data_IF_415831839068
#
_entry.id   IF_415831839068
#
_cell.length_a   1.000
_cell.length_b   1.000
_cell.length_c   1.000
_cell.angle_alpha   90.00
_cell.angle_beta   90.00
_cell.angle_gamma   90.00
#
_symmetry.space_group_name_H-M   'P 1'
#
loop_
_entity.id
_entity.type
_entity.pdbx_description
1 polymer ?
#
# COMPACT_ATOMS: atom_id res chain seq x y z
N UNK A 1 8.12 -2.43 0.87
CA UNK A 1 7.53 -2.63 1.72
C UNK A 1 7.56 -2.51 3.06
N UNK A 2 8.38 -4.34 3.02
CA UNK A 2 8.82 -4.83 4.68
C UNK A 2 9.77 -4.14 5.23
N UNK A 3 10.66 -3.25 4.72
CA UNK A 3 11.48 -2.41 5.85
C UNK A 3 10.44 -1.45 6.30
N UNK A 4 9.85 -1.27 6.09
CA UNK A 4 8.36 0.29 6.50
C UNK A 4 7.29 -0.27 7.20
N UNK A 5 6.68 -1.08 6.35
CA UNK A 5 5.20 -1.93 6.57
C UNK A 5 4.97 -3.00 7.65
N UNK A 6 4.09 -3.27 8.63
CA UNK A 6 3.74 -4.60 9.24
C UNK A 6 2.56 -5.42 8.25
N UNK A 7 2.89 -6.21 8.62
CA UNK A 7 1.59 -7.44 8.31
C UNK A 7 1.52 -8.53 9.05
N UNK A 8 0.94 -8.56 10.06
CA UNK A 8 0.89 -9.77 11.01
C UNK A 8 0.83 -11.05 10.60
N UNK A 9 1.96 -11.87 11.13
CA UNK A 9 2.04 -13.63 10.63
C UNK A 9 2.68 -13.84 9.48
N UNK A 10 3.40 -12.19 8.57
CA UNK A 10 4.46 -12.08 7.77
C UNK A 10 5.79 -11.72 8.36
N UNK A 11 6.94 -12.05 7.21
CA UNK A 11 8.18 -11.18 7.51
C UNK A 11 8.30 -9.87 7.91
N UNK A 12 6.73 -9.11 7.22
CA UNK A 12 6.86 -7.41 7.21
C UNK A 12 6.79 -7.11 8.76
N UNK A 13 7.81 -6.24 9.00
CA UNK A 13 7.88 -6.29 10.67
C UNK A 13 8.55 -4.57 10.55
N UNK A 14 8.11 -3.20 9.97
CA UNK A 14 8.49 -2.74 9.77
C UNK A 14 7.45 -1.84 10.24
N UNK A 15 7.69 -1.12 11.42
CA UNK A 15 7.42 0.25 12.11
C UNK A 15 7.18 1.54 11.77
N UNK A 16 8.34 2.03 10.60
CA UNK A 16 8.12 3.47 9.99
C UNK A 16 6.41 3.95 9.63
N UNK A 17 6.27 2.99 8.85
CA UNK A 17 4.81 3.01 8.18
C UNK A 17 3.39 2.50 8.79
N UNK A 18 2.30 2.63 8.27
CA UNK A 18 1.17 2.07 8.78
C UNK A 18 1.23 0.50 9.20
N UNK A 19 0.73 -0.27 9.65
CA UNK A 19 0.55 -1.59 9.95
C UNK A 19 -0.52 -1.39 8.70
N UNK A 20 -0.42 -2.86 8.02
CA UNK A 20 -1.48 -3.03 6.75
C UNK A 20 -1.75 -4.31 7.08
N UNK A 21 -1.84 -4.86 8.17
CA UNK A 21 -2.26 -6.21 8.79
C UNK A 21 -3.88 -6.10 8.35
N UNK A 22 -4.80 -5.20 8.78
CA UNK A 22 -6.22 -5.22 8.04
C UNK A 22 -6.78 -3.57 7.31
N UNK A 23 -5.96 -3.77 6.30
CA UNK A 23 -5.57 -3.36 5.01
C UNK A 23 -7.09 -2.28 4.65
N UNK A 24 -7.50 -3.92 4.18
CA UNK A 24 -9.14 -3.61 3.44
C UNK A 24 -10.07 -3.60 4.37
N UNK A 25 -10.17 -3.36 5.36
CA UNK A 25 -10.95 -3.09 6.90
C UNK A 25 -11.18 -1.52 6.76
N UNK A 26 -10.63 -1.12 6.12
CA UNK A 26 -10.52 0.80 5.97
C UNK A 26 -11.17 1.07 4.46
N UNK A 27 -12.11 1.85 4.78
CA UNK A 27 -12.79 2.58 3.92
C UNK A 27 -11.91 3.72 2.84
N UNK A 28 -10.93 3.91 3.62
CA UNK A 28 -9.97 4.91 2.87
C UNK A 28 -8.63 4.71 3.07
N UNK A 29 -7.87 5.12 2.15
CA UNK A 29 -6.22 5.12 2.40
C UNK A 29 -5.54 6.18 1.89
N UNK A 30 -4.49 6.36 2.03
CA UNK A 30 -3.40 7.50 1.84
C UNK A 30 -3.64 8.83 3.00
N UNK A 31 -4.26 8.21 4.05
CA UNK A 31 -4.50 9.42 5.01
C UNK A 31 -5.99 10.26 4.68
N UNK A 32 -6.92 9.45 4.43
CA UNK A 32 -8.45 9.59 3.74
C UNK A 32 -8.41 10.64 2.54
N UNK A 33 -7.09 10.64 1.51
CA UNK A 33 -7.28 11.08 0.01
C UNK A 33 -8.10 10.58 -1.01
N UNK A 34 -7.95 9.01 -0.47
CA UNK A 34 -8.17 8.13 -2.15
C UNK A 34 -9.07 6.87 -1.26
N UNK A 35 -10.58 6.66 -1.60
CA UNK A 35 -11.19 5.59 -1.18
C UNK A 35 -10.39 4.35 -1.46
N UNK A 36 -10.28 3.53 -0.66
CA UNK A 36 -9.96 1.98 -0.33
C UNK A 36 -10.10 1.19 -1.91
N UNK A 37 -9.85 1.18 -2.66
CA UNK A 37 -10.27 0.57 -4.00
C UNK A 37 -9.21 -0.43 -4.82
N UNK A 38 -9.48 -1.35 -5.71
CA UNK A 38 -8.27 -1.86 -5.99
C UNK A 38 -7.62 -0.88 -7.08
N UNK A 39 -8.08 -0.07 -8.11
CA UNK A 39 -7.88 0.99 -8.86
C UNK A 39 -6.33 2.01 -8.11
N UNK A 40 -7.07 2.41 -7.06
CA UNK A 40 -6.43 3.24 -6.24
C UNK A 40 -5.31 2.85 -5.63
N UNK A 41 -5.03 1.48 -5.12
CA UNK A 41 -4.45 0.84 -4.51
C UNK A 41 -3.55 0.77 -5.41
N UNK A 42 -3.41 -0.11 -6.93
CA UNK A 42 -3.09 0.22 -7.80
C UNK A 42 -1.97 1.67 -8.30
N UNK A 43 -2.70 2.76 -8.20
CA UNK A 43 -2.11 3.89 -8.12
C UNK A 43 -1.05 4.35 -7.19
N UNK A 44 -1.64 3.76 -6.07
CA UNK A 44 -1.00 4.18 -4.46
C UNK A 44 0.70 3.41 -4.66
N UNK A 45 0.45 2.23 -4.79
CA UNK A 45 1.51 1.34 -4.92
C UNK A 45 2.70 1.46 -6.19
N UNK A 46 1.81 1.92 -7.16
CA UNK A 46 2.75 2.36 -8.57
C UNK A 46 3.19 3.53 -8.11
N UNK A 47 3.07 4.95 -7.80
CA UNK A 47 3.81 5.98 -7.36
C UNK A 47 2.70 6.74 -6.53
N UNK A 48 3.44 6.76 -5.30
CA UNK A 48 2.25 7.50 -4.48
C UNK A 48 2.64 8.99 -4.88
N UNK A 49 3.49 9.60 -4.95
CA UNK A 49 3.14 10.87 -5.89
C UNK A 49 2.28 11.31 -6.54
N UNK A 50 1.61 10.50 -7.35
CA UNK A 50 0.53 10.84 -8.17
C UNK A 50 -0.78 11.27 -6.99
N UNK A 51 -1.12 10.37 -6.66
CA UNK A 51 -2.31 10.92 -4.93
C UNK A 51 -2.33 11.89 -4.54
N UNK A 52 -0.85 11.48 -3.38
CA UNK A 52 -0.51 12.58 -2.29
C UNK A 52 1.05 12.63 -2.64
N UNK A 53 1.20 14.49 -3.53
CA UNK A 53 2.66 14.73 -3.89
C UNK A 53 3.15 15.32 -2.77
N UNK A 54 4.54 14.71 -1.78
CA UNK A 54 5.34 14.88 -0.62
C UNK A 54 5.38 13.66 0.04
N UNK A 55 4.56 12.69 -0.18
CA UNK A 55 4.29 11.41 0.34
C UNK A 55 5.36 11.25 0.90
N UNK A 56 6.10 10.59 1.89
CA UNK A 56 7.28 10.14 2.26
C UNK A 56 7.23 8.59 1.69
N UNK A 57 6.29 7.73 1.46
CA UNK A 57 6.04 6.17 0.62
C UNK A 57 7.08 6.84 -0.87
N UNK A 58 8.36 6.45 -1.05
CA UNK A 58 8.95 5.96 -2.07
C UNK A 58 8.16 5.12 -3.75
N UNK A 59 8.42 6.07 -4.81
CA UNK A 59 8.27 4.99 -5.63
C UNK A 59 8.89 3.79 -5.77
N UNK A 60 9.24 2.37 -6.08
CA UNK A 60 9.80 1.55 -5.92
C UNK A 60 10.16 1.09 -7.45
N UNK A 61 9.33 2.09 -8.82
CA UNK A 61 9.68 1.86 -9.73
C UNK A 61 9.05 0.01 -10.50
N UNK A 62 8.47 -0.53 -9.76
CA UNK A 62 7.85 -1.81 -9.87
C UNK A 62 7.52 -1.77 -11.57
N UNK A 63 7.25 -2.83 -12.10
CA UNK A 63 6.83 -3.23 -13.27
C UNK A 63 4.51 -2.91 -13.11
N UNK A 64 4.65 -2.44 -13.95
CA UNK A 64 2.75 -2.78 -13.84
C UNK A 64 2.88 -4.30 -13.17
N UNK A 65 3.10 -5.74 -13.90
CA UNK A 65 2.76 -7.20 -12.98
C UNK A 65 3.55 -7.19 -11.95
N UNK A 66 4.43 -6.55 -11.14
CA UNK A 66 4.79 -6.38 -10.24
C UNK A 66 4.15 -6.15 -8.89
N UNK A 67 3.12 -4.34 -9.51
CA UNK A 67 1.97 -3.96 -8.73
C UNK A 67 1.10 -4.62 -8.67
N UNK A 68 0.29 -5.57 -9.68
CA UNK A 68 -0.36 -6.32 -9.59
C UNK A 68 -0.49 -7.18 -8.35
N UNK A 69 0.33 -8.04 -9.03
CA UNK A 69 0.84 -9.12 -7.51
C UNK A 69 1.18 -8.64 -6.46
N UNK A 70 1.14 -7.13 -6.07
CA UNK A 70 1.28 -6.63 -5.05
C UNK A 70 -0.12 -6.55 -3.90
N UNK A 71 -0.73 -5.69 -5.32
CA UNK A 71 -2.44 -5.27 -4.69
C UNK A 71 -3.18 -6.40 -4.74
N UNK A 72 -2.94 -7.48 -5.38
CA UNK A 72 -3.77 -8.87 -5.09
C UNK A 72 -3.53 -9.66 -3.63
N UNK A 73 -2.59 -9.30 -3.64
CA UNK A 73 -2.00 -9.71 -2.15
C UNK A 73 -2.68 -9.23 -0.96
N UNK A 74 -2.50 -7.67 -1.46
CA UNK A 74 -3.61 -6.16 0.09
C UNK A 74 -4.38 -6.34 0.07
N UNK A 75 -5.62 -6.81 -1.35
CA UNK A 75 -6.69 -6.92 -0.89
C UNK A 75 -7.18 -8.58 -0.50
N UNK A 76 -6.37 -9.23 0.02
CA UNK A 76 -5.97 -10.34 0.77
C UNK A 76 -6.28 -9.86 2.94
N UNK A 77 -5.94 -8.60 2.64
CA UNK A 77 -5.39 -8.17 4.39
C UNK A 77 -7.23 -7.96 4.71
N UNK A 78 -7.89 -8.09 5.37
CA UNK A 78 -8.97 -7.50 5.66
C UNK A 78 -8.85 -7.88 7.57
#
# INVERSE_FOLDING_TARGET
CINCHRIRGTVANGTFAPDLTHLMSRDVIVSGVAANTRDNLMSWVNDPQVLKPGARMPSMKLTRDEVSKIVDYLLTLK
#
